data_IF_670689372335
#
_entry.id   IF_670689372335
#
_cell.length_a   1.000
_cell.length_b   1.000
_cell.length_c   1.000
_cell.angle_alpha   90.00
_cell.angle_beta   90.00
_cell.angle_gamma   90.00
#
_symmetry.space_group_name_H-M   'P 1'
#
loop_
_entity.id
_entity.type
_entity.pdbx_description
1 polymer ?
#
# COMPACT_ATOMS: atom_id res chain seq x y z
N UNK A 1 -14.99 -22.30 49.17
CA UNK A 1 -13.67 -21.98 47.71
C UNK A 1 -14.15 -22.07 46.44
N UNK A 2 -15.77 -21.92 46.06
CA UNK A 2 -15.93 -21.65 44.66
C UNK A 2 -16.19 -20.04 44.47
N UNK A 3 -15.68 -19.21 43.83
CA UNK A 3 -15.42 -17.76 43.21
C UNK A 3 -14.50 -17.14 42.51
N UNK A 4 -13.38 -17.54 42.67
CA UNK A 4 -12.44 -16.86 42.01
C UNK A 4 -11.92 -17.50 40.57
N UNK A 5 -12.37 -18.83 40.08
CA UNK A 5 -12.08 -19.49 38.63
C UNK A 5 -12.86 -18.75 37.57
N UNK A 6 -14.33 -18.47 38.30
CA UNK A 6 -15.40 -18.26 37.04
C UNK A 6 -15.01 -16.52 37.14
N UNK A 7 -15.00 -15.52 37.70
CA UNK A 7 -14.49 -14.67 37.47
C UNK A 7 -13.39 -14.23 36.40
N UNK A 8 -12.54 -14.72 36.65
CA UNK A 8 -10.97 -14.70 35.97
C UNK A 8 -11.73 -15.19 34.35
N UNK A 9 -12.29 -16.34 34.00
CA UNK A 9 -13.09 -16.70 33.46
C UNK A 9 -13.79 -15.68 32.05
N UNK A 10 -14.41 -15.08 33.17
CA UNK A 10 -15.56 -13.63 32.22
C UNK A 10 -14.39 -12.44 31.89
N UNK A 11 -13.27 -12.15 32.95
CA UNK A 11 -12.83 -11.17 32.17
C UNK A 11 -12.04 -11.29 31.29
N UNK A 12 -11.23 -12.37 31.47
CA UNK A 12 -10.62 -12.86 29.81
C UNK A 12 -11.35 -12.82 28.89
N UNK A 13 -12.29 -13.38 28.84
CA UNK A 13 -13.53 -13.06 28.05
C UNK A 13 -13.83 -12.16 27.70
N UNK A 14 -14.20 -10.95 28.32
CA UNK A 14 -14.52 -9.62 28.29
C UNK A 14 -13.30 -8.61 27.86
N UNK A 15 -12.26 -9.37 27.93
CA UNK A 15 -11.07 -8.65 27.09
C UNK A 15 -10.77 -9.31 25.70
N UNK A 16 -11.51 -10.08 25.56
CA UNK A 16 -11.51 -10.90 24.11
C UNK A 16 -12.79 -10.12 22.96
N UNK A 17 -13.08 -9.08 23.12
CA UNK A 17 -14.35 -8.85 22.41
C UNK A 17 -14.19 -7.49 21.86
N UNK A 18 -13.22 -6.71 22.16
CA UNK A 18 -12.83 -5.97 21.05
C UNK A 18 -10.95 -5.63 20.57
N UNK A 19 -11.04 -6.71 19.54
CA UNK A 19 -9.87 -6.33 18.60
C UNK A 19 -9.52 -5.43 17.69
N UNK A 20 -8.93 -4.26 18.19
CA UNK A 20 -8.63 -3.29 17.88
C UNK A 20 -8.50 -3.47 16.18
N UNK A 21 -9.19 -3.04 15.21
CA UNK A 21 -9.17 -3.35 13.75
C UNK A 21 -8.43 -2.31 13.34
N UNK A 22 -6.96 -2.53 12.56
CA UNK A 22 -6.24 -1.69 12.71
C UNK A 22 -6.51 -1.38 10.47
N UNK A 23 -5.84 -0.78 10.14
CA UNK A 23 -5.62 -0.64 8.51
C UNK A 23 -4.93 0.28 8.12
N UNK A 24 -3.74 -0.41 7.51
CA UNK A 24 -2.90 0.28 7.03
C UNK A 24 -3.04 0.73 5.45
N UNK A 25 -2.88 2.09 5.02
CA UNK A 25 -2.32 2.41 3.81
C UNK A 25 -0.88 2.59 3.83
N UNK A 26 -0.43 2.30 2.40
CA UNK A 26 0.77 2.57 2.21
C UNK A 26 1.34 1.88 0.61
N UNK A 27 2.77 2.36 0.48
CA UNK A 27 3.32 2.06 -0.93
C UNK A 27 3.08 0.62 -1.04
N UNK A 28 3.23 0.46 -2.13
CA UNK A 28 3.31 -1.33 -2.71
C UNK A 28 5.20 -1.39 -2.35
N UNK A 29 6.17 -0.55 -2.27
CA UNK A 29 7.38 -0.97 -2.55
C UNK A 29 7.43 -2.23 -1.98
N UNK A 30 8.71 -2.65 -2.28
CA UNK A 30 9.10 -4.37 -1.59
C UNK A 30 9.91 -4.01 -0.09
N UNK A 31 10.35 -3.05 0.01
CA UNK A 31 11.78 -3.01 0.93
C UNK A 31 10.32 -2.40 2.51
N UNK A 32 9.12 -2.19 2.42
CA UNK A 32 7.74 -1.90 3.26
C UNK A 32 7.82 -3.18 4.00
N UNK A 33 7.88 -4.65 3.20
CA UNK A 33 6.87 -5.73 3.37
C UNK A 33 7.10 -6.28 5.12
N UNK A 34 8.76 -6.56 5.50
CA UNK A 34 9.07 -6.87 6.81
C UNK A 34 8.55 -5.59 7.62
N UNK A 35 8.76 -4.27 7.48
CA UNK A 35 8.84 -2.97 8.73
C UNK A 35 6.97 -3.46 8.80
N UNK A 36 5.88 -3.44 7.86
CA UNK A 36 4.65 -3.48 8.25
C UNK A 36 4.24 -5.29 8.54
N UNK A 37 4.75 -5.93 8.39
CA UNK A 37 4.76 -6.98 8.87
C UNK A 37 4.88 -7.58 10.13
N UNK A 38 6.33 -6.72 11.01
CA UNK A 38 6.57 -6.48 12.23
C UNK A 38 5.79 -5.66 13.06
N UNK A 39 5.40 -4.71 12.94
CA UNK A 39 5.02 -3.81 13.25
C UNK A 39 3.38 -3.68 13.41
N UNK A 40 2.52 -4.14 12.52
CA UNK A 40 1.36 -4.54 11.93
C UNK A 40 0.94 -5.50 11.76
N UNK A 41 1.07 -6.21 12.32
CA UNK A 41 0.99 -8.28 12.01
C UNK A 41 -0.86 -8.63 12.16
N UNK A 42 -1.61 -7.59 12.80
CA UNK A 42 -2.69 -7.96 12.44
C UNK A 42 -3.81 -6.92 11.77
N UNK A 43 -3.27 -5.74 11.01
CA UNK A 43 -3.78 -5.16 10.00
C UNK A 43 -3.97 -5.45 8.76
N UNK A 44 -5.25 -5.32 8.24
CA UNK A 44 -5.45 -4.84 7.10
C UNK A 44 -4.59 -3.97 6.33
N UNK A 45 -4.44 -4.49 5.30
CA UNK A 45 -3.25 -3.93 4.15
C UNK A 45 -3.73 -3.02 3.09
N UNK A 46 -3.61 -2.04 2.58
CA UNK A 46 -3.92 -1.54 1.43
C UNK A 46 -3.06 -0.79 0.93
N UNK A 47 -2.55 -1.33 -0.23
CA UNK A 47 -1.13 -0.53 -0.95
C UNK A 47 -1.23 -0.50 -2.07
N UNK A 48 -0.82 0.31 -2.61
CA UNK A 48 -0.61 0.70 -4.23
C UNK A 48 1.05 1.48 -4.34
N UNK A 49 0.65 2.41 -5.65
CA UNK A 49 2.55 3.12 -5.92
C UNK A 49 1.81 4.75 -5.07
N UNK A 50 2.95 5.38 -4.11
CA UNK A 50 3.14 6.29 -3.38
C UNK A 50 2.01 5.86 -2.29
N UNK A 51 1.43 5.08 -2.15
CA UNK A 51 0.27 5.43 -0.94
C UNK A 51 -0.84 6.47 -1.43
N UNK A 52 -1.15 6.34 -2.68
CA UNK A 52 -2.29 7.01 -3.26
C UNK A 52 -3.40 7.01 -2.23
N UNK A 53 -3.85 8.00 -1.92
CA UNK A 53 -5.84 7.87 -1.42
C UNK A 53 -6.66 7.76 -2.53
N UNK A 54 -6.30 8.38 -3.31
CA UNK A 54 -7.10 8.69 -4.41
C UNK A 54 -7.57 7.51 -5.66
N UNK A 55 -6.79 6.95 -5.41
CA UNK A 55 -6.71 5.56 -6.37
C UNK A 55 -6.72 4.84 -5.54
N UNK A 56 -7.67 4.59 -4.13
CA UNK A 56 -8.24 3.44 -3.36
C UNK A 56 -9.30 3.80 -2.26
N UNK A 57 -9.98 4.76 -3.01
CA UNK A 57 -11.29 5.32 -1.91
C UNK A 57 -12.54 4.19 -2.35
N UNK A 58 -12.37 3.56 -3.30
CA UNK A 58 -13.28 2.06 -3.13
C UNK A 58 -12.83 1.49 -1.94
N UNK A 59 -12.01 0.77 -1.92
CA UNK A 59 -10.87 -0.19 -0.99
C UNK A 59 -11.07 0.56 0.51
N UNK A 60 -11.08 1.84 0.42
CA UNK A 60 -11.08 2.73 2.10
C UNK A 60 -12.84 2.16 2.23
N UNK A 61 -13.39 2.86 1.26
CA UNK A 61 -14.91 3.32 1.94
C UNK A 61 -15.61 1.96 2.29
N UNK A 62 -15.11 0.81 2.17
CA UNK A 62 -15.33 -0.29 2.95
C UNK A 62 -15.08 -0.70 4.10
N UNK A 63 -13.96 0.31 4.17
CA UNK A 63 -13.61 0.00 6.27
C UNK A 63 -14.26 1.16 6.60
N UNK A 64 -14.68 2.10 6.13
CA UNK A 64 -14.69 3.45 6.65
C UNK A 64 -15.14 3.15 8.22
N UNK A 65 -16.25 2.65 8.20
CA UNK A 65 -17.32 2.39 10.10
C UNK A 65 -16.42 0.96 10.73
N UNK A 66 -15.26 0.60 10.16
CA UNK A 66 -15.21 -0.95 11.27
C UNK A 66 -13.74 -0.91 11.27
N UNK A 67 -13.11 0.03 11.33
CA UNK A 67 -11.57 0.28 11.76
C UNK A 67 -11.78 1.36 12.73
N UNK A 68 -10.72 0.91 13.86
CA UNK A 68 -10.82 1.64 14.99
C UNK A 68 -9.33 2.66 14.67
N UNK A 69 -8.24 2.25 13.65
CA UNK A 69 -7.40 3.13 13.58
C UNK A 69 -6.93 2.56 12.29
N UNK A 70 -6.27 4.01 11.37
CA UNK A 70 -5.74 3.81 10.17
C UNK A 70 -4.47 4.17 10.25
N UNK A 71 -3.18 4.19 9.12
CA UNK A 71 -1.67 3.79 9.79
C UNK A 71 -1.69 4.53 8.28
N UNK A 72 -1.16 5.32 7.88
CA UNK A 72 -0.46 6.06 6.37
C UNK A 72 0.75 5.52 6.55
N UNK A 73 1.27 5.38 5.67
CA UNK A 73 2.65 4.93 6.07
C UNK A 73 3.82 4.99 4.31
N UNK A 74 3.62 6.16 3.86
CA UNK A 74 4.68 6.45 2.35
C UNK A 74 6.20 6.49 3.16
N UNK A 75 6.95 6.36 2.47
CA UNK A 75 8.35 6.38 2.54
C UNK A 75 9.25 7.20 1.51
N UNK A 76 10.30 6.80 2.24
CA UNK A 76 11.67 7.66 1.58
C UNK A 76 12.32 7.14 0.63
N UNK A 77 13.13 8.07 -0.73
CA UNK A 77 13.17 6.89 -2.00
C UNK A 77 11.91 6.26 -2.40
N UNK A 78 10.65 7.06 -2.59
CA UNK A 78 9.67 6.35 -3.35
C UNK A 78 10.17 6.49 -4.83
N UNK A 79 9.91 5.13 -5.28
CA UNK A 79 9.71 5.28 -7.21
C UNK A 79 8.86 5.98 -7.92
N UNK A 80 7.38 6.32 -7.04
CA UNK A 80 6.34 7.05 -7.93
C UNK A 80 6.57 8.58 -7.18
N UNK A 81 7.21 8.87 -6.26
CA UNK A 81 7.51 10.05 -6.25
C UNK A 81 8.92 10.62 -7.34
N UNK A 82 9.36 9.81 -7.43
CA UNK A 82 10.56 9.49 -8.28
C UNK A 82 10.12 10.08 -9.73
N UNK A 83 9.03 9.62 -10.29
CA UNK A 83 8.03 10.01 -11.67
C UNK A 83 7.55 11.11 -11.16
N UNK A 84 6.97 11.14 -10.16
CA UNK A 84 6.26 13.05 -9.78
C UNK A 84 7.30 13.69 -10.27
N UNK A 85 8.41 13.87 -9.21
CA UNK A 85 9.58 14.72 -9.49
C UNK A 85 9.79 14.64 -11.04
N UNK A 86 10.23 14.12 -11.58
CA UNK A 86 10.71 14.14 -13.10
C UNK A 86 10.09 14.28 -13.84
N UNK A 87 8.87 14.04 -13.93
CA UNK A 87 7.47 14.94 -14.71
C UNK A 87 7.50 16.02 -14.53
N UNK A 88 7.48 16.68 -13.13
CA UNK A 88 6.80 18.18 -12.41
C UNK A 88 8.47 19.18 -12.97
N UNK A 89 9.52 18.35 -12.51
CA UNK A 89 10.66 19.53 -12.34
C UNK A 89 11.99 18.49 -13.90
N UNK A 90 11.71 17.67 -14.13
CA UNK A 90 12.60 17.62 -15.83
C UNK A 90 11.86 17.81 -16.38
N UNK A 91 10.67 17.62 -16.91
CA UNK A 91 9.68 17.29 -18.17
C UNK A 91 9.85 16.50 -18.28
N UNK A 92 9.99 15.15 -18.23
CA UNK A 92 10.14 14.03 -18.53
C UNK A 92 8.37 13.44 -19.11
N UNK A 93 8.56 13.10 -19.89
CA UNK A 93 7.18 12.46 -20.74
C UNK A 93 6.68 11.66 -19.63
N UNK A 94 5.44 11.32 -19.79
CA UNK A 94 4.91 10.04 -19.10
C UNK A 94 3.47 9.83 -19.59
N UNK A 95 2.66 8.60 -19.26
CA UNK A 95 1.62 8.09 -19.88
C UNK A 95 0.78 9.03 -19.52
N UNK A 96 -0.52 9.55 -19.83
CA UNK A 96 -1.75 10.32 -19.66
C UNK A 96 -2.45 9.70 -18.31
N UNK A 97 -2.58 8.41 -18.35
CA UNK A 97 -2.76 7.42 -17.14
C UNK A 97 -1.74 7.79 -15.75
N UNK A 98 -0.74 7.94 -15.88
CA UNK A 98 0.09 8.21 -15.00
C UNK A 98 0.34 9.35 -14.53
N UNK A 99 -0.41 10.78 -15.72
CA UNK A 99 -0.73 12.06 -14.94
C UNK A 99 -1.67 12.01 -14.54
N UNK A 100 -2.40 11.98 -14.73
CA UNK A 100 -4.07 12.24 -14.42
C UNK A 100 -4.58 11.34 -13.03
N UNK A 101 -3.78 10.13 -12.51
CA UNK A 101 -4.08 9.60 -11.37
C UNK A 101 -2.39 9.84 -10.31
N UNK A 102 -1.26 10.10 -10.96
CA UNK A 102 -0.22 10.43 -10.00
C UNK A 102 -0.06 11.41 -9.86
N UNK A 103 0.49 12.46 -11.04
CA UNK A 103 1.12 13.35 -10.82
C UNK A 103 0.13 14.51 -10.67
N UNK A 104 -0.97 15.05 -11.40
CA UNK A 104 -1.88 15.66 -11.30
C UNK A 104 -2.05 16.24 -9.88
N UNK A 105 -2.30 15.78 -8.71
CA UNK A 105 -2.25 16.61 -7.04
C UNK A 105 -1.30 17.32 -6.96
N UNK A 106 0.06 17.11 -7.49
CA UNK A 106 0.83 18.07 -7.04
C UNK A 106 1.36 18.73 -8.31
N UNK A 107 0.48 19.16 -9.00
CA UNK A 107 1.07 20.23 -10.35
C UNK A 107 1.14 21.33 -10.04
N UNK A 108 0.05 21.87 -8.82
CA UNK A 108 -0.21 23.23 -8.19
C UNK A 108 0.71 23.48 -7.08
N UNK A 109 1.32 22.54 -6.72
CA UNK A 109 2.16 22.32 -5.32
C UNK A 109 4.00 22.85 -5.44
N UNK A 110 4.31 23.35 -4.57
CA UNK A 110 5.09 24.00 -4.51
C UNK A 110 6.46 23.45 -3.64
N UNK A 111 7.24 22.77 -4.25
CA UNK A 111 8.59 21.50 -3.58
C UNK A 111 9.62 22.04 -4.42
N UNK A 112 10.94 21.98 -3.68
CA UNK A 112 12.15 21.51 -4.53
C UNK A 112 13.38 21.10 -5.16
N UNK A 113 12.53 19.87 -3.57
CA UNK A 113 13.35 18.68 -3.69
C UNK A 113 12.60 17.17 -3.84
N UNK A 114 13.08 16.26 -3.90
CA UNK A 114 12.20 14.81 -3.76
C UNK A 114 11.86 14.43 -2.23
N UNK A 115 12.52 14.95 -1.23
CA UNK A 115 12.20 15.17 0.11
C UNK A 115 11.29 15.78 0.64
N UNK A 116 11.17 16.73 0.31
CA UNK A 116 9.64 18.02 -0.01
C UNK A 116 8.81 17.17 -0.45
N UNK A 117 8.88 16.77 -2.06
CA UNK A 117 7.31 15.82 -2.22
C UNK A 117 7.51 14.54 -1.73
N UNK A 118 7.95 14.14 -0.88
CA UNK A 118 7.75 12.79 0.26
C UNK A 118 7.18 13.30 1.05
N UNK A 119 7.30 14.51 1.91
CA UNK A 119 6.51 14.75 2.73
C UNK A 119 5.19 15.45 2.08
N UNK A 120 5.34 16.36 1.41
CA UNK A 120 3.94 16.63 0.93
C UNK A 120 3.14 15.63 0.49
N UNK A 121 3.99 14.99 -0.59
CA UNK A 121 3.11 13.09 -0.44
C UNK A 121 2.16 12.58 1.06
N UNK A 122 3.04 12.83 2.18
CA UNK A 122 2.19 12.14 3.28
C UNK A 122 1.32 13.67 3.95
N UNK A 123 1.46 14.46 4.05
CA UNK A 123 0.34 15.45 4.18
C UNK A 123 -0.96 15.67 3.42
N UNK A 124 -0.76 15.47 1.98
CA UNK A 124 -1.95 15.35 0.89
C UNK A 124 -2.27 14.10 1.19
N UNK A 125 -1.79 12.67 1.26
CA UNK A 125 -2.74 11.59 1.91
C UNK A 125 -3.03 11.48 3.11
N UNK A 126 -2.43 11.81 4.18
CA UNK A 126 -2.73 12.28 5.59
C UNK A 126 -4.14 12.84 5.15
N UNK A 127 -4.58 14.04 4.80
CA UNK A 127 -5.66 15.00 4.56
C UNK A 127 -6.66 14.12 3.92
N UNK A 128 -6.47 13.64 3.05
CA UNK A 128 -7.12 13.22 2.22
C UNK A 128 -7.57 11.54 3.24
N UNK A 129 -6.98 10.87 4.01
CA UNK A 129 -7.83 9.81 4.50
C UNK A 129 -8.29 10.90 5.44
N UNK A 130 -8.02 11.42 6.26
CA UNK A 130 -8.95 12.08 7.67
C UNK A 130 -10.52 12.55 7.30
N UNK A 131 -10.53 12.95 5.93
CA UNK A 131 -11.63 13.40 5.28
C UNK A 131 -12.45 11.97 5.22
N UNK A 132 -11.99 11.10 4.94
CA UNK A 132 -12.73 9.44 5.12
C UNK A 132 -13.59 9.17 6.17
N UNK A 133 -12.12 9.16 7.59
CA UNK A 133 -11.80 8.31 8.73
C UNK A 133 -11.58 9.23 10.03
N UNK A 134 -11.82 10.77 9.90
CA UNK A 134 -11.69 11.19 10.66
C UNK A 134 -10.17 11.45 11.48
N UNK A 135 -10.60 11.35 12.70
CA UNK A 135 -9.56 11.78 13.88
C UNK A 135 -8.76 10.09 14.23
N UNK A 136 -9.13 9.18 13.66
CA UNK A 136 -8.59 7.48 13.00
C UNK A 136 -7.38 7.42 12.64
N UNK A 137 -6.98 8.99 12.01
CA UNK A 137 -5.30 8.58 11.25
C UNK A 137 -4.28 9.34 11.95
N UNK A 138 -3.81 8.50 11.64
CA UNK A 138 -1.98 9.24 11.84
C UNK A 138 -1.38 8.23 10.70
N UNK A 139 -0.24 9.61 10.42
CA UNK A 139 1.05 9.55 9.41
C UNK A 139 2.26 9.48 9.73
N UNK A 140 3.09 8.74 9.24
CA UNK A 140 4.43 8.22 9.21
C UNK A 140 5.18 8.15 8.07
N UNK A 141 5.88 9.50 7.92
CA UNK A 141 6.87 9.10 6.69
C UNK A 141 8.21 7.73 7.05
N UNK A 142 7.83 6.74 6.36
CA UNK A 142 9.29 5.38 6.47
C UNK A 142 10.73 5.84 6.05
N UNK A 143 11.29 6.25 7.07
CA UNK A 143 12.98 6.43 6.33
C UNK A 143 13.44 4.23 5.59
N UNK A 144 13.33 4.17 4.64
CA UNK A 144 13.43 3.07 4.30
C UNK A 144 14.90 2.80 4.11
N UNK A 145 15.86 3.70 4.47
CA UNK A 145 17.30 3.33 4.44
C UNK A 145 17.76 2.92 5.58
N UNK A 146 16.48 2.72 7.05
CA UNK A 146 16.78 2.53 8.45
C UNK A 146 16.29 0.99 8.41
N UNK A 147 15.15 0.34 7.14
CA UNK A 147 14.79 -0.42 7.31
C UNK A 147 16.05 -2.33 6.86
N UNK A 148 16.22 -3.05 7.25
CA UNK A 148 16.70 -3.87 6.93
C UNK A 148 16.20 -4.81 6.00
N UNK A 149 16.59 -5.08 4.91
CA UNK A 149 16.12 -5.58 3.97
C UNK A 149 16.99 -6.62 3.16
N UNK A 150 16.52 -8.29 3.60
CA UNK A 150 17.56 -9.21 3.09
C UNK A 150 17.49 -9.03 1.93
N UNK A 151 18.99 -9.54 1.09
CA UNK A 151 19.21 -9.58 0.09
C UNK A 151 18.53 -10.78 -0.76
N UNK A 152 18.50 -10.33 -2.15
CA UNK A 152 17.57 -11.30 -3.08
C UNK A 152 17.63 -11.35 -4.36
N UNK A 153 18.66 -12.54 -5.11
CA UNK A 153 18.66 -12.77 -6.31
C UNK A 153 17.87 -12.63 -7.40
N UNK A 154 16.80 -13.25 -6.70
CA UNK A 154 15.42 -13.06 -7.65
C UNK A 154 15.25 -11.67 -8.53
N UNK A 155 14.61 -11.74 -9.50
CA UNK A 155 14.06 -11.04 -10.16
C UNK A 155 12.85 -10.54 -9.49
N UNK A 156 13.08 -8.99 -9.45
CA UNK A 156 11.24 -8.44 -8.89
C UNK A 156 9.97 -8.54 -9.43
N UNK A 157 9.32 -8.88 -8.78
CA UNK A 157 8.12 -9.01 -9.10
C UNK A 157 6.92 -8.20 -8.63
N UNK A 158 5.35 -8.42 -9.25
CA UNK A 158 4.43 -7.68 -8.16
C UNK A 158 3.38 -8.89 -7.21
N UNK A 159 3.16 -9.04 -6.27
CA UNK A 159 2.22 -9.87 -5.86
C UNK A 159 0.96 -8.89 -5.94
N UNK A 160 -0.39 -9.40 -6.18
CA UNK A 160 -1.91 -8.46 -6.22
C UNK A 160 -2.82 -9.20 -5.79
N UNK A 161 -3.14 -8.77 -4.28
CA UNK A 161 -4.40 -8.35 -3.20
C UNK A 161 -5.44 -8.25 -3.34
N UNK A 162 -6.75 -8.58 -2.79
CA UNK A 162 -7.40 -7.95 -2.12
C UNK A 162 -7.22 -7.51 -0.62
N UNK A 163 -7.53 -6.46 -0.22
CA UNK A 163 -7.89 -6.30 1.59
C UNK A 163 -7.63 -7.21 2.49
N UNK A 164 -6.47 -7.32 2.83
CA UNK A 164 -6.09 -9.17 3.89
C UNK A 164 -5.35 -8.30 5.11
N UNK A 165 -4.63 -9.23 6.06
CA UNK A 165 -3.55 -9.15 6.71
C UNK A 165 -2.60 -9.67 6.00
N UNK A 166 -1.09 -9.07 6.12
CA UNK A 166 -0.09 -8.81 4.92
C UNK A 166 0.80 -10.37 5.36
N UNK A 167 0.68 -11.08 4.38
CA UNK A 167 1.64 -12.54 4.25
C UNK A 167 3.35 -12.28 3.87
N UNK A 168 3.68 -13.24 4.30
CA UNK A 168 5.53 -13.07 4.28
C UNK A 168 5.61 -13.35 2.79
N UNK A 169 6.01 -11.85 3.02
CA UNK A 169 6.49 -11.63 1.62
C UNK A 169 7.88 -11.52 1.80
N UNK A 170 8.59 -12.13 0.56
CA UNK A 170 10.58 -12.23 0.20
C UNK A 170 10.20 -10.68 -0.18
N UNK A 171 11.44 -10.29 -0.22
CA UNK A 171 12.12 -9.02 -0.28
C UNK A 171 12.35 -7.85 -1.87
N UNK A 172 11.77 -9.24 -3.00
CA UNK A 172 12.02 -8.73 -4.32
C UNK A 172 10.74 -8.54 -4.88
N UNK A 173 9.56 -8.58 -3.72
CA UNK A 173 8.20 -8.68 -4.30
C UNK A 173 7.55 -7.19 -3.92
N UNK A 174 7.33 -6.79 -4.48
CA UNK A 174 6.26 -5.20 -4.58
C UNK A 174 4.79 -5.59 -4.21
N UNK A 175 4.19 -5.49 -3.63
CA UNK A 175 2.67 -5.91 -2.95
C UNK A 175 1.42 -4.62 -3.50
N UNK A 176 0.62 -5.33 -4.24
CA UNK A 176 -0.26 -3.79 -4.35
C UNK A 176 -1.45 -4.96 -3.78
N UNK A 177 -2.30 -4.42 -2.62
CA UNK A 177 -3.63 -4.52 -2.08
C UNK A 177 -4.69 -3.56 -2.45
N UNK A 178 -5.50 -4.00 -2.98
CA UNK A 178 -6.45 -3.31 -3.68
C UNK A 178 -7.81 -4.01 -4.11
N UNK A 179 -9.53 -3.54 -4.12
CA UNK A 179 -10.17 -4.24 -4.59
C UNK A 179 -9.95 -4.13 -6.41
N UNK A 180 -10.16 -5.22 -7.04
CA UNK A 180 -9.84 -5.26 -8.27
C UNK A 180 -10.21 -4.18 -9.18
N UNK A 181 -10.99 -2.83 -9.38
CA UNK A 181 -11.01 -1.80 -10.08
C UNK A 181 -9.94 -0.79 -9.57
N UNK A 182 -9.14 -0.87 -8.68
CA UNK A 182 -7.89 0.26 -8.16
C UNK A 182 -6.86 -0.46 -8.17
N UNK A 183 -6.79 -1.64 -8.87
CA UNK A 183 -4.93 -2.13 -8.74
C UNK A 183 -3.88 -1.70 -9.94
N UNK A 184 -5.19 -1.01 -11.13
CA UNK A 184 -4.96 -0.99 -12.74
C UNK A 184 -3.30 -0.13 -12.76
N UNK A 185 -3.50 1.30 -11.99
CA UNK A 185 -2.54 2.26 -11.73
C UNK A 185 -1.09 1.75 -11.11
N UNK A 186 -1.19 0.92 -10.00
CA UNK A 186 -0.21 0.99 -9.78
C UNK A 186 0.60 -0.98 -10.84
N UNK A 187 -0.37 -1.30 -11.49
CA UNK A 187 0.56 -2.42 -12.04
C UNK A 187 1.08 -1.60 -13.21
N UNK A 188 0.26 -0.45 -13.85
CA UNK A 188 1.02 0.55 -14.98
C UNK A 188 2.33 1.16 -14.28
N UNK A 189 2.55 1.05 -13.46
CA UNK A 189 4.00 2.35 -12.66
C UNK A 189 4.76 0.78 -12.93
N UNK A 190 4.38 -0.02 -12.21
CA UNK A 190 5.01 -1.59 -12.19
C UNK A 190 5.33 -1.88 -13.82
N UNK A 191 4.57 -2.06 -14.40
CA UNK A 191 5.09 -2.59 -15.47
C UNK A 191 5.76 -1.74 -16.55
N UNK A 192 5.17 -0.27 -16.78
CA UNK A 192 6.05 0.43 -18.12
C UNK A 192 7.19 1.39 -17.42
N UNK A 193 6.55 1.67 -15.98
CA UNK A 193 8.01 2.57 -14.96
C UNK A 193 9.15 1.66 -14.58
N UNK A 194 8.79 0.56 -13.91
CA UNK A 194 9.60 -0.48 -13.11
C UNK A 194 10.20 -1.62 -13.98
N UNK A 195 9.44 -1.85 -15.29
CA UNK A 195 10.00 -3.05 -16.09
C UNK A 195 9.74 -4.00 -15.19
N UNK A 196 8.85 -4.49 -14.68
CA UNK A 196 8.32 -5.77 -13.68
C UNK A 196 7.83 -6.37 -15.17
N UNK A 197 8.30 -7.68 -14.87
CA UNK A 197 7.85 -8.72 -16.11
C UNK A 197 6.78 -9.94 -15.32
N UNK A 198 6.94 -9.90 -14.28
CA UNK A 198 6.11 -11.17 -13.34
C UNK A 198 5.13 -10.35 -12.04
N UNK A 199 3.83 -11.15 -12.51
CA UNK A 199 3.06 -10.58 -11.32
C UNK A 199 2.12 -11.96 -11.11
N UNK A 200 2.02 -12.19 -9.76
CA UNK A 200 1.29 -12.83 -9.40
C UNK A 200 0.26 -12.47 -8.82
N UNK A 201 -1.17 -13.12 -8.60
CA UNK A 201 -2.37 -12.67 -8.29
C UNK A 201 -3.14 -14.11 -7.51
N UNK A 202 -3.85 -13.65 -6.21
CA UNK A 202 -4.61 -14.52 -5.27
C UNK A 202 -6.04 -14.84 -6.35
N UNK A 203 -6.13 -14.48 -7.29
CA UNK A 203 -7.65 -14.32 -8.44
C UNK A 203 -7.42 -15.08 -9.67
N UNK A 204 -7.51 -16.14 -9.99
CA UNK A 204 -7.63 -16.63 -11.37
C UNK A 204 -8.73 -15.72 -12.87
N UNK A 205 -9.11 -15.35 -11.96
CA UNK A 205 -10.43 -14.00 -12.85
C UNK A 205 -9.28 -12.89 -12.46
N UNK A 206 -8.91 -12.57 -11.78
CA UNK A 206 -7.87 -11.02 -12.13
C UNK A 206 -6.47 -11.27 -13.13
N UNK A 207 -5.58 -12.88 -12.82
CA UNK A 207 -4.98 -12.90 -13.53
C UNK A 207 -5.11 -13.16 -14.85
N UNK A 208 -6.16 -13.78 -15.07
CA UNK A 208 -6.95 -13.45 -16.35
C UNK A 208 -6.62 -12.28 -17.19
N UNK A 209 -7.00 -11.41 -16.38
CA UNK A 209 -7.78 -9.45 -16.85
C UNK A 209 -6.27 -9.23 -17.05
N UNK A 210 -5.62 -9.52 -16.06
CA UNK A 210 -3.79 -9.01 -16.19
C UNK A 210 -2.88 -9.44 -17.64
N UNK A 211 -3.22 -10.80 -17.62
CA UNK A 211 -2.71 -11.46 -18.83
C UNK A 211 -3.12 -10.85 -20.05
N UNK A 212 -4.70 -10.20 -20.43
CA UNK A 212 -4.82 -9.36 -21.37
C UNK A 212 -4.76 -8.12 -21.41
N UNK A 213 -4.19 -7.87 -20.25
CA UNK A 213 -4.35 -5.97 -20.11
C UNK A 213 -2.40 -5.76 -20.64
N UNK A 214 -1.53 -6.94 -19.92
CA UNK A 214 -0.08 -6.90 -20.47
C UNK A 214 0.28 -8.06 -20.82
N UNK A 215 0.16 -8.42 -22.10
CA UNK A 215 0.65 -9.66 -22.62
C UNK A 215 2.07 -9.70 -22.43
N UNK A 216 2.85 -9.38 -22.48
CA UNK A 216 4.11 -9.07 -21.97
C UNK A 216 4.56 -9.40 -20.49
N UNK A 217 3.78 -9.77 -19.78
CA UNK A 217 3.54 -9.96 -18.90
C UNK A 217 3.43 -11.43 -18.12
N UNK A 218 4.69 -12.74 -17.65
CA UNK A 218 4.60 -13.35 -17.10
C UNK A 218 3.37 -13.41 -15.85
N UNK A 219 1.85 -13.91 -15.89
CA UNK A 219 1.30 -14.15 -14.86
C UNK A 219 0.45 -15.24 -13.95
N UNK A 220 1.01 -15.84 -13.37
CA UNK A 220 0.86 -16.98 -12.24
C UNK A 220 -0.11 -16.49 -11.44
N UNK A 221 -1.01 -17.68 -11.07
CA UNK A 221 -2.27 -17.66 -9.40
C UNK A 221 -1.37 -18.58 -8.97
N UNK A 222 -1.04 -17.64 -7.45
CA UNK A 222 -0.76 -18.18 -6.40
C UNK A 222 -1.27 -17.74 -4.90
N UNK A 223 -1.15 -18.78 -3.68
CA UNK A 223 -1.30 -17.95 -2.52
C UNK A 223 -0.41 -18.18 -1.45
N UNK A 224 0.13 -17.13 -0.77
CA UNK A 224 1.33 -17.04 0.22
C UNK A 224 0.66 -17.45 1.94
#
# INVERSE_FOLDING_TARGET
MFNRYFLNKRLNLLMSIFTVMRLVVSCMDRRLNSYIKKKYQDAIVLRNAGANVNSLLMSLEKFNNKVDEVILLPHTDCGAMKVVYSSLKEGKKITSLVEEKLVSQFSSKKFSSLSELERLNMEIQEENLKRIFGDKVRAELVDVNKIEIPPSNDPYMVYVTVPSQLVRLSSNIYHISAEDKEIWDSLDIAVYAMNITKIISQNDKLAEKIRNMYPSVTVSTASF
#
